data_IF_186110459529
#
_entry.id   IF_186110459529
#
_cell.length_a   1.000
_cell.length_b   1.000
_cell.length_c   1.000
_cell.angle_alpha   90.00
_cell.angle_beta   90.00
_cell.angle_gamma   90.00
#
_symmetry.space_group_name_H-M   'P 1'
#
loop_
_entity.id
_entity.type
_entity.pdbx_description
1 polymer ?
#
# COMPACT_ATOMS: atom_id res chain seq x y z
N UNK A 1 -4.02 13.58 -22.31
CA UNK A 1 -3.45 14.70 -21.64
C UNK A 1 -2.75 13.56 -20.36
N UNK A 2 -1.51 13.13 -20.08
CA UNK A 2 -1.14 12.50 -18.87
C UNK A 2 -1.76 13.51 -17.45
N UNK A 3 -2.07 12.99 -16.55
CA UNK A 3 -2.37 14.03 -15.18
C UNK A 3 -0.49 13.73 -14.98
N UNK A 4 0.02 14.80 -14.16
CA UNK A 4 1.10 14.60 -13.46
C UNK A 4 1.10 13.36 -12.61
N UNK A 5 2.23 12.71 -12.53
CA UNK A 5 2.13 11.48 -11.66
C UNK A 5 1.78 12.06 -10.22
N UNK A 6 2.40 13.25 -9.79
CA UNK A 6 2.29 13.82 -8.30
C UNK A 6 0.15 14.60 -7.94
N UNK A 7 -0.33 14.65 -8.76
CA UNK A 7 -1.59 15.20 -9.07
C UNK A 7 -2.24 13.78 -8.82
N UNK A 8 -2.24 12.82 -9.62
CA UNK A 8 -2.52 11.51 -9.55
C UNK A 8 -2.09 11.21 -8.02
N UNK A 9 -1.29 11.35 -7.42
CA UNK A 9 -1.26 11.08 -5.87
C UNK A 9 -2.23 11.58 -5.13
N UNK A 10 -2.24 12.70 -4.99
CA UNK A 10 -3.14 13.83 -4.28
C UNK A 10 -4.40 13.05 -4.55
N UNK A 11 -5.06 12.95 -5.91
CA UNK A 11 -6.61 12.71 -6.18
C UNK A 11 -6.74 11.26 -5.57
N UNK A 12 -5.83 10.09 -5.78
CA UNK A 12 -5.72 9.36 -5.36
C UNK A 12 -6.00 8.91 -3.76
N UNK A 13 -4.83 9.29 -2.86
CA UNK A 13 -5.15 10.09 -1.35
C UNK A 13 -6.02 10.64 -0.99
N UNK A 14 -6.57 11.56 -1.33
CA UNK A 14 -7.83 12.34 -1.24
C UNK A 14 -9.05 11.24 -1.45
N UNK A 15 -8.93 10.32 -2.68
CA UNK A 15 -9.92 9.58 -2.90
C UNK A 15 -10.50 8.48 -1.38
N UNK A 16 -8.74 7.69 -1.28
CA UNK A 16 -8.51 6.91 -0.37
C UNK A 16 -9.03 7.08 0.96
N UNK A 17 -8.77 8.07 1.47
CA UNK A 17 -9.48 8.79 2.98
C UNK A 17 -10.74 8.91 2.53
N UNK A 18 -11.37 9.38 1.61
CA UNK A 18 -13.25 9.32 1.62
C UNK A 18 -13.94 8.35 1.66
N UNK A 19 -12.77 7.10 1.08
CA UNK A 19 -13.32 5.32 1.03
C UNK A 19 -13.13 5.14 2.50
N UNK A 20 -12.02 5.42 3.49
CA UNK A 20 -11.77 5.17 4.60
C UNK A 20 -12.75 5.57 5.58
N UNK A 21 -13.58 7.10 5.12
CA UNK A 21 -15.03 7.62 5.84
C UNK A 21 -15.87 7.08 5.65
N UNK A 22 -15.99 5.86 4.68
CA UNK A 22 -16.86 4.99 4.17
C UNK A 22 -17.98 6.29 3.27
N UNK A 23 -17.20 7.11 2.47
CA UNK A 23 -17.98 7.94 1.39
C UNK A 23 -17.61 7.00 0.17
N UNK A 24 -18.60 6.29 -0.71
CA UNK A 24 -18.48 5.93 -1.74
C UNK A 24 -17.82 7.01 -2.90
N UNK A 25 -18.23 8.16 -2.80
CA UNK A 25 -17.86 9.22 -3.90
C UNK A 25 -16.38 8.86 -4.23
N UNK A 26 -15.55 8.67 -3.35
CA UNK A 26 -14.26 8.56 -2.78
C UNK A 26 -13.65 7.37 -4.47
N UNK A 27 -14.79 6.52 -4.76
CA UNK A 27 -14.07 5.79 -6.35
C UNK A 27 -13.97 6.64 -7.17
N UNK A 28 -14.49 7.94 -7.34
CA UNK A 28 -14.70 8.79 -8.57
C UNK A 28 -13.03 9.65 -8.84
N UNK A 29 -12.11 9.08 -7.75
CA UNK A 29 -11.29 10.07 -7.73
C UNK A 29 -9.91 9.49 -8.60
N UNK A 30 -10.13 8.19 -8.44
CA UNK A 30 -9.27 6.94 -9.11
C UNK A 30 -9.36 6.83 -10.68
N UNK A 31 -8.52 6.58 -11.59
CA UNK A 31 -8.30 6.01 -12.75
C UNK A 31 -8.51 4.77 -12.96
N UNK A 32 -9.59 4.32 -13.15
CA UNK A 32 -9.89 2.45 -13.49
C UNK A 32 -9.28 2.13 -14.95
N UNK A 33 -9.20 3.20 -15.77
CA UNK A 33 -8.41 2.44 -17.06
C UNK A 33 -7.25 1.30 -16.42
N UNK A 34 -7.13 0.35 -18.21
CA UNK A 34 -5.86 -0.92 -17.87
C UNK A 34 -4.50 0.14 -17.28
N UNK A 35 -4.30 1.24 -17.63
CA UNK A 35 -3.18 2.05 -17.29
C UNK A 35 -3.08 2.36 -15.85
N UNK A 36 -4.42 2.95 -15.83
CA UNK A 36 -4.51 3.29 -14.14
C UNK A 36 -4.31 2.04 -13.52
N UNK A 37 -4.02 0.57 -13.45
CA UNK A 37 -3.80 -0.24 -12.71
C UNK A 37 -2.23 0.07 -12.68
N UNK A 38 -1.66 -0.02 -13.60
CA UNK A 38 -0.23 -0.13 -13.46
C UNK A 38 0.18 1.21 -13.08
N UNK A 39 -0.28 1.86 -13.02
CA UNK A 39 0.48 3.57 -11.90
C UNK A 39 0.16 3.15 -11.00
N UNK A 40 -0.92 2.74 -10.75
CA UNK A 40 -1.25 2.71 -9.47
C UNK A 40 -0.48 2.03 -8.52
N UNK A 41 0.48 0.80 -8.97
CA UNK A 41 1.59 -0.03 -8.29
C UNK A 41 3.14 1.40 -8.15
N UNK A 42 2.91 2.35 -8.35
CA UNK A 42 3.69 3.64 -8.05
C UNK A 42 3.65 3.74 -6.23
N UNK A 43 1.90 3.52 -5.74
CA UNK A 43 1.84 3.52 -4.41
C UNK A 43 2.71 2.65 -3.52
N UNK A 44 3.36 0.99 -4.09
CA UNK A 44 4.56 0.58 -3.68
C UNK A 44 5.30 1.38 -3.24
N UNK A 45 6.28 1.65 -4.79
CA UNK A 45 7.52 2.60 -4.55
C UNK A 45 7.52 4.01 -3.29
N UNK A 46 6.00 4.26 -3.35
CA UNK A 46 5.96 5.14 -2.20
C UNK A 46 5.85 4.74 -0.56
N UNK A 47 5.05 3.51 -0.77
CA UNK A 47 5.25 2.92 0.53
C UNK A 47 6.20 2.06 0.98
N UNK A 48 7.80 2.09 0.20
CA UNK A 48 8.73 1.59 0.68
C UNK A 48 9.24 1.84 1.42
N UNK A 49 9.75 3.41 1.48
CA UNK A 49 10.77 4.24 2.40
C UNK A 49 9.50 3.74 4.19
N UNK A 50 8.23 4.23 4.05
CA UNK A 50 7.54 4.22 4.86
C UNK A 50 7.73 2.21 5.89
N UNK A 51 7.68 0.79 4.86
CA UNK A 51 8.05 -0.27 4.89
C UNK A 51 9.19 -0.48 5.85
N UNK A 52 10.08 0.19 5.39
CA UNK A 52 11.42 0.39 5.45
C UNK A 52 11.66 1.04 7.12
N UNK A 53 10.78 1.90 7.73
CA UNK A 53 10.46 2.80 8.70
C UNK A 53 9.90 1.16 10.10
N UNK A 54 9.47 0.52 9.34
CA UNK A 54 8.17 -0.23 10.25
C UNK A 54 9.33 -0.86 10.27
N UNK A 55 10.10 -1.68 9.45
CA UNK A 55 11.22 -2.87 9.83
C UNK A 55 11.67 -2.25 10.96
N UNK A 56 12.29 -1.08 11.51
CA UNK A 56 12.83 -0.58 13.03
C UNK A 56 12.19 -0.91 13.99
N UNK A 57 10.96 -0.70 13.70
CA UNK A 57 9.69 -1.20 15.35
C UNK A 57 9.77 -2.58 15.16
N UNK A 58 9.77 -3.61 13.82
CA UNK A 58 9.40 -4.71 13.85
C UNK A 58 10.38 -5.87 14.57
N UNK A 59 11.58 -5.30 14.04
CA UNK A 59 12.33 -6.30 14.30
C UNK A 59 13.35 -6.19 15.17
N UNK A 60 13.68 -7.74 16.16
CA UNK A 60 13.74 -7.06 17.74
C UNK A 60 15.97 -6.95 17.26
N UNK A 61 16.02 -5.97 18.33
CA UNK A 61 17.58 -5.73 18.10
C UNK A 61 18.77 -7.07 18.34
N UNK A 62 17.98 -8.21 18.66
CA UNK A 62 18.59 -9.56 18.81
C UNK A 62 18.67 -10.05 17.15
N UNK A 63 17.90 -9.90 16.53
CA UNK A 63 17.73 -10.32 15.39
C UNK A 63 18.62 -9.61 14.25
N UNK A 64 18.96 -8.15 14.27
CA UNK A 64 19.85 -7.28 13.82
C UNK A 64 21.05 -7.53 14.10
N UNK A 65 20.94 -7.85 15.14
CA UNK A 65 22.45 -8.25 15.59
C UNK A 65 22.74 -9.63 14.77
N UNK A 66 21.77 -10.49 15.22
CA UNK A 66 22.11 -12.25 14.98
C UNK A 66 22.32 -12.42 12.95
N UNK A 67 21.18 -11.50 12.33
CA UNK A 67 21.46 -11.60 11.20
C UNK A 67 22.42 -10.61 10.33
N UNK A 68 22.16 -9.05 10.75
CA UNK A 68 22.62 -8.52 10.22
C UNK A 68 21.76 -7.33 9.26
N UNK A 69 22.00 -6.07 9.01
CA UNK A 69 20.98 -4.87 8.42
C UNK A 69 20.71 -5.67 7.12
N UNK A 70 22.09 -5.58 5.88
CA UNK A 70 21.46 -6.09 4.56
C UNK A 70 20.63 -7.54 4.59
N UNK A 71 21.13 -8.24 5.14
CA UNK A 71 20.15 -9.38 5.29
C UNK A 71 18.78 -9.42 5.49
N UNK A 72 18.18 -8.71 6.35
CA UNK A 72 17.16 -8.37 7.23
C UNK A 72 16.32 -7.89 5.56
N UNK A 73 17.33 -6.66 5.03
CA UNK A 73 16.42 -5.72 4.39
C UNK A 73 15.86 -6.15 3.25
N UNK A 74 17.24 -7.03 2.50
CA UNK A 74 17.16 -7.94 1.27
C UNK A 74 15.73 -8.50 1.45
N UNK A 75 15.73 -9.68 2.61
CA UNK A 75 14.73 -10.68 2.61
C UNK A 75 13.74 -10.30 2.86
N UNK A 76 13.34 -8.72 3.48
CA UNK A 76 12.10 -8.35 3.92
C UNK A 76 11.46 -7.15 2.55
N UNK A 77 12.24 -6.91 1.77
CA UNK A 77 12.27 -6.47 0.28
C UNK A 77 11.42 -7.45 -0.37
N UNK A 78 12.29 -8.62 -0.53
CA UNK A 78 11.81 -9.85 -1.44
C UNK A 78 10.03 -10.00 -1.04
N UNK A 79 9.97 -10.28 0.17
CA UNK A 79 9.03 -10.37 1.17
C UNK A 79 7.63 -9.12 0.42
N UNK A 80 8.00 -7.98 0.82
CA UNK A 80 7.31 -6.50 0.43
C UNK A 80 7.21 -6.90 -1.42
N UNK A 81 7.77 -6.98 -1.91
CA UNK A 81 7.60 -6.99 -3.52
C UNK A 81 6.60 -7.99 -3.85
N UNK A 82 6.80 -9.43 -3.07
CA UNK A 82 5.93 -10.45 -3.33
C UNK A 82 4.67 -9.86 -3.14
N UNK A 83 4.50 -9.62 -1.97
CA UNK A 83 3.33 -9.05 -1.33
C UNK A 83 2.01 -7.75 -2.02
N UNK A 84 2.88 -7.16 -2.80
CA UNK A 84 2.49 -6.16 -4.15
C UNK A 84 1.99 -6.88 -5.33
N UNK A 85 2.46 -8.25 -5.13
CA UNK A 85 1.61 -8.77 -7.00
C UNK A 85 0.98 -10.06 -6.21
N UNK A 86 1.31 -10.80 -5.50
CA UNK A 86 0.63 -11.82 -4.93
C UNK A 86 -0.94 -11.60 -4.46
N UNK A 87 -1.23 -10.39 -3.90
CA UNK A 87 -2.16 -10.09 -3.84
C UNK A 87 -3.48 -9.47 -4.95
N UNK A 88 -2.89 -8.61 -6.08
CA UNK A 88 -3.87 -8.72 -7.28
C UNK A 88 -4.19 -10.19 -7.85
N UNK A 89 -3.09 -11.01 -7.45
CA UNK A 89 -3.00 -11.97 -8.54
C UNK A 89 -3.93 -13.11 -7.71
N UNK A 90 -4.18 -13.14 -6.18
CA UNK A 90 -5.09 -14.23 -6.11
C UNK A 90 -6.13 -13.40 -5.82
N UNK A 91 -6.47 -11.73 -6.02
CA UNK A 91 -7.98 -11.06 -6.05
C UNK A 91 -8.56 -11.49 -7.29
N UNK A 92 -7.64 -11.35 -8.60
CA UNK A 92 -8.09 -11.88 -9.75
C UNK A 92 -9.36 -13.06 -9.95
N UNK A 93 -8.68 -14.30 -9.53
CA UNK A 93 -9.84 -15.04 -9.85
C UNK A 93 -10.83 -15.45 -8.43
N UNK A 94 -10.90 -14.86 -7.79
CA UNK A 94 -11.28 -14.58 -6.37
C UNK A 94 -12.58 -13.59 -6.99
N UNK A 95 -12.42 -12.32 -7.97
CA UNK A 95 -13.68 -11.29 -8.54
C UNK A 95 -14.50 -12.75 -9.44
N UNK A 96 -13.62 -13.33 -10.45
CA UNK A 96 -14.06 -13.99 -11.09
C UNK A 96 -15.00 -15.11 -10.45
N UNK A 97 -14.62 -16.33 -9.51
CA UNK A 97 -15.55 -17.23 -8.52
C UNK A 97 -16.34 -15.99 -8.43
N UNK A 98 -16.66 -15.08 -7.76
CA UNK A 98 -17.73 -14.49 -7.29
C UNK A 98 -18.79 -13.37 -8.34
N UNK A 99 -18.48 -14.02 -9.83
CA UNK A 99 -19.07 -13.13 -11.17
C UNK A 99 -19.14 -11.65 -10.95
N UNK A 100 -18.15 -11.33 -10.42
CA UNK A 100 -17.81 -9.63 -10.26
C UNK A 100 -16.38 -9.30 -11.00
N UNK A 101 -15.98 -9.66 -12.06
CA UNK A 101 -14.79 -9.27 -12.98
C UNK A 101 -14.82 -7.75 -13.05
N UNK A 102 -15.75 -7.43 -13.40
CA UNK A 102 -15.87 -6.52 -14.17
C UNK A 102 -15.63 -5.21 -12.86
N UNK A 103 -15.35 -5.53 -11.14
CA UNK A 103 -14.98 -5.29 -10.50
C UNK A 103 -13.63 -4.83 -10.23
N UNK A 104 -13.00 -5.99 -10.50
CA UNK A 104 -11.30 -6.40 -10.26
C UNK A 104 -10.34 -4.61 -10.64
N UNK A 105 -10.51 -4.46 -11.58
CA UNK A 105 -9.87 -3.13 -11.75
C UNK A 105 -10.50 -1.92 -11.17
N UNK A 106 -11.08 -1.80 -10.84
CA UNK A 106 -11.84 -0.58 -10.01
C UNK A 106 -11.12 -0.68 -8.32
N UNK A 107 -11.33 -1.96 -7.81
CA UNK A 107 -11.02 -2.49 -6.89
C UNK A 107 -9.46 -2.51 -6.62
N UNK A 108 -8.66 -2.70 -7.35
CA UNK A 108 -7.40 -3.25 -7.44
C UNK A 108 -6.77 -1.46 -6.91
N UNK A 109 -7.14 -0.84 -8.14
CA UNK A 109 -6.46 0.51 -8.37
C UNK A 109 -7.06 1.47 -6.93
N UNK A 110 -8.03 1.28 -6.41
CA UNK A 110 -8.47 1.86 -5.33
C UNK A 110 -8.04 1.36 -4.00
N UNK A 111 -7.26 -0.36 -3.91
CA UNK A 111 -6.68 -0.89 -3.09
C UNK A 111 -5.13 -0.44 -3.16
N UNK A 112 -4.53 -0.40 -4.01
CA UNK A 112 -3.13 0.08 -4.28
C UNK A 112 -3.25 1.44 -3.38
N UNK A 113 -3.70 2.38 -3.72
CA UNK A 113 -3.66 3.80 -3.53
C UNK A 113 -4.12 3.82 -2.25
N UNK A 114 -5.03 3.34 -1.23
CA UNK A 114 -5.57 3.23 -0.21
C UNK A 114 -4.41 2.41 0.98
N UNK A 115 -3.03 1.87 0.44
CA UNK A 115 -1.80 1.21 0.79
C UNK A 115 -1.29 2.67 1.37
N UNK A 116 -0.95 3.94 0.67
CA UNK A 116 -0.54 5.02 1.19
C UNK A 116 -0.99 5.68 2.32
N UNK A 117 -1.97 6.05 2.52
CA UNK A 117 -2.74 6.11 4.05
C UNK A 117 -2.49 4.97 5.07
N UNK A 118 -2.52 4.32 4.69
CA UNK A 118 -3.23 2.92 5.80
C UNK A 118 -1.16 2.98 6.27
N UNK A 119 -0.27 2.84 5.25
CA UNK A 119 1.03 2.37 5.95
C UNK A 119 1.44 3.85 6.89
N UNK A 120 1.07 4.80 6.30
CA UNK A 120 1.67 6.24 6.90
C UNK A 120 1.17 5.72 8.34
N UNK A 121 -0.45 5.30 8.49
CA UNK A 121 -1.29 5.21 10.08
C UNK A 121 -0.03 4.19 10.40
N UNK A 122 0.15 2.94 9.96
CA UNK A 122 1.11 2.02 10.57
C UNK A 122 2.31 2.77 11.11
N UNK A 123 3.05 3.88 10.55
CA UNK A 123 4.45 4.60 10.66
C UNK A 123 3.92 5.37 12.12
N UNK A 124 2.99 5.85 11.72
CA UNK A 124 2.39 6.70 13.32
C UNK A 124 2.26 5.45 14.36
N UNK A 125 1.17 4.85 14.01
CA UNK A 125 1.20 3.71 15.45
C UNK A 125 2.31 2.65 15.94
N UNK A 126 3.07 2.82 14.97
CA UNK A 126 4.55 2.11 15.39
C UNK A 126 5.36 2.97 16.32
N UNK A 127 5.42 4.01 15.70
CA UNK A 127 6.33 4.86 16.45
C UNK A 127 5.99 5.27 18.11
N UNK A 128 4.39 5.05 17.99
CA UNK A 128 3.81 5.97 19.13
C UNK A 128 3.85 4.42 20.15
N UNK A 129 3.97 2.83 19.71
CA UNK A 129 4.47 2.29 20.48
C UNK A 129 5.47 1.61 21.07
N UNK A 130 6.41 2.41 20.43
CA UNK A 130 7.96 2.44 20.30
C UNK A 130 7.99 3.29 21.09
N UNK A 131 7.42 4.44 21.45
CA UNK A 131 8.06 5.63 22.04
C UNK A 131 7.48 6.13 23.36
N UNK A 132 5.73 5.65 23.35
CA UNK A 132 5.11 6.10 24.09
C UNK A 132 4.23 7.68 24.23
N UNK A 133 4.79 8.49 23.14
CA UNK A 133 4.03 9.63 22.18
C UNK A 133 2.60 10.21 22.80
N UNK A 134 1.57 8.94 22.18
CA UNK A 134 0.18 8.86 23.08
C UNK A 134 0.29 8.21 24.25
N UNK A 135 -1.01 9.03 25.38
CA UNK A 135 -1.19 8.11 25.98
C UNK A 135 -2.00 7.08 26.05
#
# INVERSE_FOLDING_TARGET
>A
MTVPAWVEVQLAVGGALKLARGDPSGLGFFDTSIDGVWRSFRAGVICYPFFLILLVFRVSAAHWAASGMAHIVIVETIGYVISWVAFPLLVLPLTRYLGRENRFIPFIVAYNWSQIPQTALFVIVGADAATGLFP
#
